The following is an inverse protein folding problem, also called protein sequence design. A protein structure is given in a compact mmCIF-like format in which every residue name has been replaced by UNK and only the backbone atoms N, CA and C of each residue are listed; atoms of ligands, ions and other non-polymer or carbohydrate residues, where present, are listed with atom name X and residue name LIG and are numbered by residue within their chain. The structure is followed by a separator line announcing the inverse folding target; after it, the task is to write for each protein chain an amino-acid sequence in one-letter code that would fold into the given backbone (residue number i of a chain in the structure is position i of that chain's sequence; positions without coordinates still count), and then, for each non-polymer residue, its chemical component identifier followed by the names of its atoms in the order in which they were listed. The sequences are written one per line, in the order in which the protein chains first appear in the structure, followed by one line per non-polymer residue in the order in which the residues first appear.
data_IF_198188468099
#
_entry.id   IF_198188468099
#
_cell.length_a   1.000
_cell.length_b   1.000
_cell.length_c   1.000
_cell.angle_alpha   90.00
_cell.angle_beta   90.00
_cell.angle_gamma   90.00
#
_symmetry.space_group_name_H-M   'P 1'
#
loop_
_entity.id
_entity.type
_entity.pdbx_description
1 polymer ?
#
# COMPACT_ATOMS: atom_id res chain seq x y z
N UNK A 1 -7.55 21.87 -12.76
CA UNK A 1 -6.67 20.66 -12.67
C UNK A 1 -7.53 19.35 -12.66
N UNK A 2 -6.77 18.16 -13.26
CA UNK A 2 -7.46 16.83 -13.91
C UNK A 2 -7.39 15.73 -12.58
N UNK A 3 -8.08 14.98 -12.84
CA UNK A 3 -7.62 13.72 -11.72
C UNK A 3 -8.26 12.11 -12.56
N UNK A 4 -7.64 11.52 -12.59
CA UNK A 4 -8.09 10.08 -13.08
C UNK A 4 -9.38 9.58 -13.55
N UNK A 5 -10.28 9.40 -14.17
CA UNK A 5 -11.24 8.63 -13.95
C UNK A 5 -11.52 7.52 -14.81
N UNK A 6 -11.72 6.45 -14.34
CA UNK A 6 -11.75 5.34 -14.69
C UNK A 6 -12.67 4.36 -15.77
N UNK A 7 -12.31 4.00 -16.67
CA UNK A 7 -13.22 3.59 -17.44
C UNK A 7 -13.20 1.90 -18.01
N UNK A 8 -14.03 1.59 -16.73
CA UNK A 8 -14.38 -0.30 -16.52
C UNK A 8 -14.25 -0.96 -17.54
N UNK A 9 -14.79 -0.68 -18.52
CA UNK A 9 -14.72 -1.38 -19.82
C UNK A 9 -13.58 -1.93 -20.25
N UNK A 10 -12.91 -1.20 -20.21
CA UNK A 10 -11.46 -1.37 -21.34
C UNK A 10 -10.52 -1.90 -19.97
N UNK A 11 -10.53 -2.26 -18.65
CA UNK A 11 -9.88 -2.39 -17.50
C UNK A 11 -9.47 -3.80 -17.77
N UNK A 12 -8.36 -3.86 -17.85
CA UNK A 12 -7.15 -5.18 -18.19
C UNK A 12 -6.78 -5.85 -16.11
N UNK A 13 -7.26 -4.76 -15.05
CA UNK A 13 -6.85 -5.13 -13.64
C UNK A 13 -5.60 -5.49 -13.69
N UNK A 14 -4.70 -5.03 -14.63
CA UNK A 14 -3.19 -5.10 -14.01
C UNK A 14 -2.52 -4.14 -12.84
N UNK A 15 -3.23 -3.11 -12.36
CA UNK A 15 -2.74 -2.30 -11.18
C UNK A 15 -1.41 -1.34 -11.87
N UNK A 16 -0.87 -1.43 -12.79
CA UNK A 16 0.03 -0.35 -13.46
C UNK A 16 -0.04 1.13 -12.55
N UNK A 17 -1.73 1.81 -12.79
CA UNK A 17 -1.67 2.75 -12.57
C UNK A 17 -1.60 3.11 -10.99
N UNK A 18 -1.76 2.00 -10.34
CA UNK A 18 -1.76 1.76 -8.84
C UNK A 18 -0.43 2.09 -8.45
N UNK A 19 0.55 1.27 -9.41
CA UNK A 19 2.17 1.15 -8.78
C UNK A 19 2.97 2.38 -9.58
N UNK A 20 2.18 2.68 -10.45
CA UNK A 20 2.65 4.12 -10.80
C UNK A 20 2.68 5.69 -10.01
N UNK A 21 1.49 5.40 -8.75
CA UNK A 21 1.04 6.56 -8.32
C UNK A 21 1.97 6.96 -7.04
N UNK A 22 2.32 8.53 -7.48
CA UNK A 22 3.66 8.81 -6.25
C UNK A 22 2.88 9.00 -5.08
N UNK A 23 1.45 9.30 -4.88
CA UNK A 23 0.97 9.80 -3.59
C UNK A 23 -0.25 8.80 -3.08
N UNK A 24 -0.22 7.60 -3.93
CA UNK A 24 -1.46 6.59 -3.13
C UNK A 24 -2.73 7.05 -3.78
N UNK A 25 -2.93 8.03 -4.65
CA UNK A 25 -4.03 8.72 -5.10
C UNK A 25 -4.58 7.64 -5.90
N UNK A 26 -4.43 7.14 -6.04
CA UNK A 26 -5.71 5.51 -7.07
C UNK A 26 -5.56 4.52 -6.33
N UNK A 27 -6.06 3.49 -5.99
CA UNK A 27 -6.02 2.10 -5.59
C UNK A 27 -6.74 1.07 -5.92
N UNK A 28 -6.77 -0.19 -5.62
CA UNK A 28 -7.45 -0.93 -6.02
C UNK A 28 -7.80 -2.08 -4.84
N UNK A 29 -8.60 -2.65 -4.68
CA UNK A 29 -9.29 -3.30 -4.00
C UNK A 29 -10.09 -4.31 -4.62
N UNK A 30 -9.75 -5.58 -4.05
CA UNK A 30 -10.70 -7.08 -4.70
C UNK A 30 -11.09 -7.23 -3.10
N UNK A 31 -12.64 -7.04 -3.54
CA UNK A 31 -13.38 -7.27 -2.23
C UNK A 31 -14.27 -8.85 -2.67
N UNK A 32 -15.29 -9.10 -1.24
CA UNK A 32 -16.06 -10.08 -1.58
C UNK A 32 -17.14 -9.44 -2.35
N UNK A 33 -18.51 -10.25 -3.19
CA UNK A 33 -19.56 -9.32 -3.83
C UNK A 33 -20.77 -8.76 -2.93
N UNK A 34 -20.36 -9.27 -1.38
CA UNK A 34 -21.48 -8.79 -0.42
C UNK A 34 -20.90 -7.36 -0.44
N UNK A 35 -19.48 -6.81 -0.30
CA UNK A 35 -19.25 -5.92 0.37
C UNK A 35 -19.60 -4.65 -0.37
N UNK A 36 -20.02 -5.31 -1.29
CA UNK A 36 -20.79 -3.97 -2.95
C UNK A 36 -22.34 -3.60 -2.78
N UNK A 37 -22.87 -4.87 -1.68
CA UNK A 37 -24.37 -4.15 -1.99
C UNK A 37 -24.29 -2.90 -1.62
N UNK A 38 -24.52 -1.83 -0.86
CA UNK A 38 -24.62 -0.91 -0.38
C UNK A 38 -23.27 0.65 -1.17
N UNK A 39 -22.78 -0.08 -2.13
CA UNK A 39 -21.76 0.68 -2.62
C UNK A 39 -22.90 1.90 -3.39
N UNK A 40 -22.13 2.66 -3.30
CA UNK A 40 -22.70 4.02 -4.57
C UNK A 40 -22.95 3.32 -6.24
N UNK A 41 -23.91 4.04 -6.74
CA UNK A 41 -24.27 3.79 -7.90
C UNK A 41 -23.30 3.96 -8.68
N UNK A 42 -22.78 5.14 -8.37
CA UNK A 42 -21.35 6.02 -9.21
C UNK A 42 -20.21 4.80 -8.87
N UNK A 43 -20.25 3.87 -8.12
CA UNK A 43 -18.91 3.03 -7.83
C UNK A 43 -19.14 1.92 -8.38
N UNK A 44 -18.16 2.39 -9.41
CA UNK A 44 -18.30 0.58 -10.24
C UNK A 44 -17.40 0.11 -9.93
N UNK A 45 -17.31 -1.30 -10.16
CA UNK A 45 -16.38 -2.57 -9.90
C UNK A 45 -16.78 -3.43 -11.27
N UNK A 46 -15.82 -4.61 -11.54
CA UNK A 46 -16.00 -5.77 -12.13
C UNK A 46 -15.27 -6.65 -11.42
N UNK A 47 -16.23 -8.03 -12.11
CA UNK A 47 -15.94 -9.08 -11.76
C UNK A 47 -14.22 -9.72 -11.60
N UNK A 48 -14.03 -10.23 -10.86
CA UNK A 48 -12.38 -10.23 -11.18
C UNK A 48 -11.50 -11.44 -12.34
N UNK A 49 -10.68 -11.08 -13.14
CA UNK A 49 -10.38 -11.89 -14.15
C UNK A 49 -9.04 -12.96 -13.82
N UNK A 50 -8.61 -13.08 -12.68
CA UNK A 50 -7.76 -14.06 -12.54
C UNK A 50 -8.32 -15.37 -11.77
N UNK A 51 -7.79 -16.26 -11.98
CA UNK A 51 -8.05 -17.54 -11.71
C UNK A 51 -7.83 -17.64 -9.68
N UNK A 52 -7.28 -17.19 -9.52
CA UNK A 52 -7.00 -17.28 -7.93
C UNK A 52 -7.70 -16.68 -6.92
N UNK A 53 -8.34 -15.76 -7.65
CA UNK A 53 -9.46 -14.92 -6.89
C UNK A 53 -10.92 -14.34 -7.70
N UNK A 54 -11.18 -16.14 -8.54
CA UNK A 54 -12.91 -15.70 -9.10
C UNK A 54 -13.79 -15.84 -7.94
N UNK A 55 -14.70 -15.36 -8.62
CA UNK A 55 -16.01 -14.58 -7.49
C UNK A 55 -16.01 -13.36 -6.74
N UNK A 56 -15.01 -12.88 -6.81
CA UNK A 56 -14.79 -11.74 -6.04
C UNK A 56 -14.69 -10.38 -6.72
N UNK A 57 -15.17 -8.89 -6.48
CA UNK A 57 -15.02 -7.80 -7.10
C UNK A 57 -13.93 -6.88 -6.75
N UNK A 58 -13.57 -6.20 -8.52
CA UNK A 58 -12.30 -5.23 -8.09
C UNK A 58 -12.97 -3.91 -8.59
N UNK A 59 -12.68 -3.06 -7.42
CA UNK A 59 -12.33 -1.76 -7.61
C UNK A 59 -11.52 -1.11 -7.65
N UNK A 60 -11.70 0.13 -8.27
CA UNK A 60 -10.05 0.85 -8.67
C UNK A 60 -11.02 2.42 -8.66
N UNK A 61 -10.55 3.15 -7.28
CA UNK A 61 -11.28 4.13 -7.21
C UNK A 61 -9.75 5.19 -7.21
N UNK A 62 -10.10 6.39 -6.76
CA UNK A 62 -9.29 7.69 -7.10
C UNK A 62 -9.56 8.25 -5.82
N UNK A 63 -8.87 8.83 -5.17
CA UNK A 63 -8.83 9.70 -4.10
C UNK A 63 -8.50 11.04 -4.78
N UNK A 64 -9.76 11.77 -4.95
CA UNK A 64 -10.09 12.97 -5.76
C UNK A 64 -9.59 14.58 -5.52
N UNK A 65 -8.98 14.76 -3.53
CA UNK A 65 -8.51 15.42 -3.27
C UNK A 65 -6.72 15.62 -2.87
N UNK A 66 -6.76 13.88 -2.97
CA UNK A 66 -4.52 13.86 -2.71
C UNK A 66 -4.43 13.91 -3.96
N UNK A 67 -5.32 13.67 -5.52
CA UNK A 67 -4.34 13.30 -6.62
C UNK A 67 -4.01 14.80 -7.28
N UNK A 68 -2.50 14.78 -7.24
CA UNK A 68 -1.38 15.67 -8.14
C UNK A 68 -2.08 16.29 -9.35
N UNK A 69 -2.69 15.11 -10.23
CA UNK A 69 -3.02 15.40 -11.29
C UNK A 69 -1.50 15.20 -12.27
N UNK A 70 -0.68 14.34 -12.03
CA UNK A 70 0.49 14.30 -12.36
C UNK A 70 0.44 13.34 -14.07
N UNK A 71 -0.41 12.54 -13.89
CA UNK A 71 -0.91 11.69 -15.18
C UNK A 71 -0.20 10.02 -15.88
N UNK A 72 0.85 10.45 -14.40
CA UNK A 72 1.51 8.95 -14.85
C UNK A 72 0.79 7.45 -14.65
N UNK A 73 -0.47 7.84 -13.88
CA UNK A 73 -1.12 6.40 -14.36
C UNK A 73 -1.84 6.06 -15.54
N UNK A 74 -2.19 7.09 -16.17
CA UNK A 74 -2.63 6.93 -17.76
C UNK A 74 -1.27 6.76 -18.33
N UNK A 75 -0.53 7.50 -18.56
CA UNK A 75 0.47 7.76 -19.39
C UNK A 75 0.54 5.78 -19.06
N UNK A 76 1.13 5.03 -17.99
CA UNK A 76 1.89 3.46 -17.96
C UNK A 76 0.10 2.82 -18.48
N UNK A 77 -0.88 3.26 -18.42
CA UNK A 77 -1.87 2.45 -18.60
C UNK A 77 -1.89 1.68 -20.50
N UNK A 78 -1.66 0.38 -20.22
CA UNK A 78 -1.73 -0.51 -21.49
C UNK A 78 -3.01 -0.52 -22.07
N UNK A 79 -3.84 -0.55 -21.37
CA UNK A 79 -5.45 -0.54 -22.05
C UNK A 79 -5.66 0.31 -23.03
N UNK A 80 -6.27 0.24 -23.69
CA UNK A 80 -6.41 1.59 -25.25
C UNK A 80 -7.88 0.52 -25.81
N UNK A 81 -8.68 1.94 -25.83
CA UNK A 81 -10.17 1.51 -26.81
C UNK A 81 -9.41 1.49 -28.36
N UNK A 82 -10.27 0.50 -28.88
CA UNK A 82 -9.90 -0.33 -30.07
C UNK A 82 -10.27 0.79 -31.47
N UNK A 83 -10.96 1.28 -31.17
CA UNK A 83 -11.23 2.34 -32.37
C UNK A 83 -10.83 4.07 -31.98
N UNK A 84 -10.49 4.02 -30.59
CA UNK A 84 -10.18 5.20 -30.63
C UNK A 84 -8.73 5.22 -29.34
N UNK A 85 -7.60 4.99 -29.88
CA UNK A 85 -6.49 4.71 -29.38
C UNK A 85 -6.09 5.91 -27.90
N UNK A 86 -6.68 7.39 -28.13
CA UNK A 86 -5.98 8.33 -27.40
C UNK A 86 -7.36 8.27 -25.55
N UNK A 87 -8.12 7.15 -25.92
CA UNK A 87 -8.76 6.54 -24.86
C UNK A 87 -8.37 5.58 -24.33
N UNK A 88 -8.01 5.53 -22.64
CA UNK A 88 -7.42 4.59 -22.20
C UNK A 88 -8.58 3.49 -21.10
N UNK A 89 -7.89 2.85 -20.57
CA UNK A 89 -9.17 2.37 -19.41
C UNK A 89 -8.84 3.50 -18.25
N UNK A 90 -8.13 4.35 -18.28
CA UNK A 90 -8.17 5.31 -17.30
C UNK A 90 -7.54 6.78 -17.73
N UNK A 91 -8.39 8.00 -17.60
CA UNK A 91 -8.27 9.31 -18.73
C UNK A 91 -8.21 10.34 -17.71
N UNK A 92 -7.40 11.34 -17.62
CA UNK A 92 -7.38 12.45 -16.87
C UNK A 92 -8.59 13.29 -17.02
N UNK A 93 -9.89 13.63 -16.22
CA UNK A 93 -10.80 14.62 -16.49
C UNK A 93 -10.75 15.86 -15.74
N UNK A 94 -11.89 17.09 -15.91
CA UNK A 94 -12.01 18.07 -15.25
C UNK A 94 -11.84 17.52 -13.24
N UNK A 95 -11.18 18.12 -12.70
CA UNK A 95 -11.57 17.52 -11.00
C UNK A 95 -12.76 17.91 -10.63
N UNK A 96 -13.01 19.53 -11.18
CA UNK A 96 -14.60 20.35 -10.87
C UNK A 96 -16.17 19.57 -11.27
N UNK A 97 -15.55 18.62 -11.90
CA UNK A 97 -16.97 17.55 -12.52
C UNK A 97 -17.47 16.87 -12.02
N UNK A 98 -15.91 16.33 -11.41
CA UNK A 98 -15.87 14.52 -10.82
C UNK A 98 -16.17 14.12 -9.08
N UNK A 99 -15.51 15.53 -8.57
CA UNK A 99 -14.72 15.38 -7.26
C UNK A 99 -15.49 15.03 -6.31
N UNK A 100 -16.99 15.56 -6.29
CA UNK A 100 -18.12 15.61 -5.10
C UNK A 100 -18.62 13.84 -5.59
N UNK A 101 -18.43 13.38 -6.84
CA UNK A 101 -18.91 11.90 -7.00
C UNK A 101 -17.82 11.21 -6.36
N UNK A 102 -16.63 11.93 -7.02
CA UNK A 102 -15.38 10.37 -6.51
C UNK A 102 -15.18 10.32 -4.89
N UNK A 103 -15.50 11.65 -4.12
CA UNK A 103 -15.23 12.01 -2.79
C UNK A 103 -15.96 10.68 -2.04
N UNK A 104 -17.60 10.61 -2.45
CA UNK A 104 -18.34 9.95 -2.40
C UNK A 104 -18.23 8.30 -2.19
N UNK A 105 -17.43 7.90 -3.72
CA UNK A 105 -17.03 6.70 -3.98
C UNK A 105 -15.42 6.40 -3.24
N UNK A 106 -14.53 7.59 -3.23
CA UNK A 106 -13.55 7.12 -2.06
C UNK A 106 -13.51 6.78 -0.63
N UNK A 107 -14.57 7.23 0.08
CA UNK A 107 -15.24 7.73 1.15
C UNK A 107 -15.80 5.67 1.46
N UNK A 108 -16.33 5.48 0.94
CA UNK A 108 -17.14 4.20 0.58
C UNK A 108 -15.80 2.80 0.17
N UNK A 109 -15.15 3.30 -0.51
CA UNK A 109 -14.12 2.43 -0.87
C UNK A 109 -12.71 2.36 0.32
N UNK A 110 -13.02 3.18 1.25
CA UNK A 110 -12.15 3.33 2.16
C UNK A 110 -12.32 2.16 3.59
N UNK A 111 -13.86 2.38 3.40
CA UNK A 111 -14.25 0.90 3.95
C UNK A 111 -14.67 -0.14 4.04
N UNK A 112 -14.09 -0.54 2.84
CA UNK A 112 -14.50 -2.10 1.87
C UNK A 112 -13.24 -2.81 2.94
N UNK A 113 -13.13 -4.15 2.90
CA UNK A 113 -12.07 -4.75 3.73
C UNK A 113 -10.81 -4.83 2.77
N UNK A 114 -9.69 -4.76 3.58
CA UNK A 114 -8.23 -5.14 2.54
C UNK A 114 -8.20 -6.87 2.53
N UNK A 115 -7.38 -6.96 1.41
CA UNK A 115 -7.02 -7.92 1.10
C UNK A 115 -5.90 -8.82 2.34
N UNK A 116 -6.09 -9.77 2.44
CA UNK A 116 -5.38 -10.73 3.68
C UNK A 116 -4.01 -10.74 2.94
N UNK A 117 -2.84 -10.69 3.19
CA UNK A 117 -1.43 -10.91 2.40
C UNK A 117 -1.07 -12.31 2.38
N UNK A 118 -1.96 -13.05 3.05
CA UNK A 118 -1.56 -14.59 3.15
C UNK A 118 -2.24 -15.27 2.13
N UNK A 119 -3.22 -14.65 1.64
CA UNK A 119 -4.32 -15.05 1.11
C UNK A 119 -3.55 -14.88 -0.48
N UNK A 120 -2.54 -13.80 -0.50
CA UNK A 120 -2.01 -14.01 -2.40
C UNK A 120 -1.53 -14.85 -2.80
N UNK A 121 -1.38 -15.87 -3.69
CA UNK A 121 -0.43 -16.78 -4.15
C UNK A 121 0.61 -16.55 -4.41
N UNK A 122 0.97 -15.10 -4.79
CA UNK A 122 2.24 -14.42 -5.42
C UNK A 122 2.03 -13.27 -5.01
N UNK A 123 2.95 -12.59 -5.15
CA UNK A 123 3.50 -11.21 -4.98
C UNK A 123 4.41 -10.75 -6.19
N UNK A 124 3.44 -10.14 -7.06
CA UNK A 124 3.89 -9.57 -8.35
C UNK A 124 3.77 -8.01 -8.24
N UNK A 125 3.67 -7.68 -9.82
CA UNK A 125 3.22 -6.12 -9.89
C UNK A 125 1.62 -5.58 -9.84
N UNK A 126 0.73 -6.97 -10.01
CA UNK A 126 -0.54 -6.74 -9.83
C UNK A 126 -0.56 -6.97 -8.39
N UNK A 127 -0.36 -8.14 -8.12
CA UNK A 127 -1.14 -8.42 -6.43
C UNK A 127 -0.32 -7.52 -5.43
N UNK A 128 0.64 -7.14 -5.46
CA UNK A 128 1.78 -6.16 -4.38
C UNK A 128 0.33 -4.80 -4.40
N UNK A 129 0.00 -4.21 -5.35
CA UNK A 129 -0.77 -2.97 -5.47
C UNK A 129 -2.09 -3.52 -4.60
N UNK A 130 -2.71 -4.56 -4.25
CA UNK A 130 -3.83 -5.05 -3.56
C UNK A 130 -3.45 -4.80 -2.21
N UNK A 131 -2.31 -4.95 -1.78
CA UNK A 131 -1.70 -4.58 -0.48
C UNK A 131 -2.16 -2.99 0.09
N UNK A 132 -2.87 -2.82 0.94
CA UNK A 132 -2.85 -1.30 2.02
C UNK A 132 -1.59 -0.95 1.83
N UNK A 133 -1.23 0.34 1.08
CA UNK A 133 -0.07 0.99 1.01
C UNK A 133 -0.06 1.93 2.41
N UNK A 134 0.92 1.90 3.47
CA UNK A 134 1.73 2.32 4.53
C UNK A 134 2.17 3.70 4.13
N UNK A 135 2.10 4.25 3.21
CA UNK A 135 3.14 5.28 2.67
C UNK A 135 1.68 5.73 1.55
N UNK A 136 1.10 6.94 2.19
CA UNK A 136 0.02 8.26 1.37
C UNK A 136 0.38 9.33 1.30
N UNK A 137 -0.27 10.32 0.66
CA UNK A 137 -0.65 11.69 0.73
C UNK A 137 0.75 12.87 1.01
N UNK A 138 1.70 11.77 0.52
CA UNK A 138 2.69 12.61 0.70
C UNK A 138 2.95 14.40 0.41
N UNK A 139 3.85 15.06 0.68
CA UNK A 139 4.25 16.49 0.40
C UNK A 139 5.40 16.40 -1.03
N UNK A 140 5.24 15.26 -1.41
CA UNK A 140 5.98 15.02 -2.72
C UNK A 140 5.73 15.94 -3.69
N UNK A 141 6.66 16.59 -4.80
CA UNK A 141 6.33 16.97 -6.02
C UNK A 141 5.58 15.79 -6.82
N UNK A 142 4.25 16.53 -7.84
CA UNK A 142 3.62 15.89 -8.77
C UNK A 142 4.51 15.12 -9.76
N UNK A 143 4.65 13.49 -9.43
CA UNK A 143 5.17 12.46 -10.21
C UNK A 143 6.80 12.40 -9.91
N UNK A 144 6.96 12.50 -8.64
CA UNK A 144 7.80 12.30 -7.86
C UNK A 144 8.28 10.92 -8.03
N UNK A 145 9.77 10.77 -8.62
CA UNK A 145 10.54 9.14 -8.95
C UNK A 145 10.52 8.49 -8.05
N UNK A 146 10.72 9.33 -6.68
CA UNK A 146 11.01 8.07 -5.04
C UNK A 146 9.98 7.56 -4.55
N UNK A 147 8.64 8.42 -4.38
CA UNK A 147 7.56 7.76 -3.62
C UNK A 147 7.33 6.26 -3.61
N UNK A 148 6.36 5.98 -5.22
CA UNK A 148 6.47 4.64 -5.66
C UNK A 148 7.46 3.69 -5.20
N UNK A 149 8.36 3.62 -4.64
CA UNK A 149 9.04 3.10 -4.52
C UNK A 149 9.55 2.69 -2.66
N UNK A 150 9.16 3.76 -1.90
CA UNK A 150 8.77 3.86 -0.80
C UNK A 150 7.30 3.49 -0.22
N UNK A 151 6.43 3.57 -1.29
CA UNK A 151 4.75 2.66 -0.95
C UNK A 151 5.11 1.24 -1.13
N UNK A 152 5.63 1.08 -2.02
CA UNK A 152 6.08 -0.70 -2.36
C UNK A 152 6.00 -1.10 -1.52
N UNK A 153 7.68 -0.77 -0.67
CA UNK A 153 8.48 -1.41 0.23
C UNK A 153 7.27 -1.08 1.90
N UNK A 154 6.66 -0.28 1.74
CA UNK A 154 5.71 -0.02 3.01
C UNK A 154 4.67 -1.35 2.99
N UNK A 155 3.66 -1.57 1.33
CA UNK A 155 3.05 -2.91 0.87
C UNK A 155 3.54 -4.06 1.61
N UNK A 156 4.80 -4.57 1.15
CA UNK A 156 5.33 -5.69 1.48
C UNK A 156 6.03 -6.18 3.04
N UNK A 157 6.46 -5.20 3.59
CA UNK A 157 7.06 -5.36 4.73
C UNK A 157 6.40 -3.98 6.01
N UNK A 158 5.89 -2.88 5.54
CA UNK A 158 5.45 -1.98 6.34
C UNK A 158 4.74 -2.55 7.80
N UNK A 159 4.46 -3.31 7.84
CA UNK A 159 3.85 -3.89 9.38
C UNK A 159 4.92 -4.35 10.79
N UNK A 160 6.44 -4.24 9.77
CA UNK A 160 7.60 -4.45 10.57
C UNK A 160 8.68 -4.18 10.11
N UNK A 161 8.64 -2.60 9.28
CA UNK A 161 9.50 -1.91 8.91
C UNK A 161 10.20 -0.94 10.01
N UNK A 162 11.36 -0.95 10.50
CA UNK A 162 12.33 0.56 10.73
C UNK A 162 12.86 1.29 9.48
N UNK A 163 12.29 2.52 9.73
CA UNK A 163 13.17 3.44 8.55
C UNK A 163 13.92 4.35 9.28
N UNK A 164 15.35 4.32 8.73
CA UNK A 164 16.30 5.23 9.20
C UNK A 164 16.25 5.53 7.95
N UNK A 165 16.05 7.36 7.78
CA UNK A 165 16.18 8.37 6.66
C UNK A 165 16.98 9.05 6.86
N UNK A 166 17.87 9.31 5.73
CA UNK A 166 18.80 10.60 5.77
C UNK A 166 18.21 11.60 5.63
N UNK A 167 17.84 13.05 5.75
CA UNK A 167 18.02 14.35 5.12
C UNK A 167 18.35 14.50 3.96
N UNK A 168 16.90 14.56 3.54
CA UNK A 168 16.87 15.00 2.10
C UNK A 168 15.44 14.90 0.92
N UNK A 169 14.81 15.08 0.38
CA UNK A 169 13.65 14.98 -0.45
C UNK A 169 12.75 14.19 0.65
N UNK A 170 13.38 12.59 1.06
CA UNK A 170 12.73 11.76 1.65
C UNK A 170 12.13 11.67 2.79
N UNK A 171 13.05 12.84 3.79
CA UNK A 171 12.47 12.97 4.85
C UNK A 171 11.87 14.47 4.89
N UNK A 172 12.00 15.16 4.06
CA UNK A 172 11.19 16.46 3.80
C UNK A 172 9.35 16.21 3.42
N UNK A 173 9.46 15.07 2.44
CA UNK A 173 7.79 14.70 2.38
C UNK A 173 7.69 13.69 3.21
N UNK A 174 8.37 12.86 3.64
CA UNK A 174 8.60 11.68 5.00
C UNK A 174 8.24 12.14 6.15
N UNK A 175 8.04 13.26 6.38
CA UNK A 175 8.34 13.90 7.56
C UNK A 175 8.52 15.54 8.21
N UNK A 176 8.02 15.98 7.46
CA UNK A 176 7.69 17.61 7.36
C UNK A 176 6.21 17.71 8.00
N UNK A 177 6.72 18.05 9.80
CA UNK A 177 5.32 18.08 10.11
C UNK A 177 4.50 19.67 10.05
N UNK A 178 3.45 19.43 10.40
CA UNK A 178 2.58 18.44 11.36
C UNK A 178 1.82 17.30 10.14
N UNK A 179 2.12 17.04 9.02
CA UNK A 179 2.05 16.36 8.07
C UNK A 179 2.88 14.73 8.17
N UNK A 180 2.52 13.65 8.21
CA UNK A 180 3.03 12.32 8.14
C UNK A 180 2.46 11.56 7.16
N UNK A 181 3.09 10.91 5.71
CA UNK A 181 2.68 10.40 4.83
C UNK A 181 2.54 8.36 5.44
N UNK A 182 3.42 8.41 6.65
CA UNK A 182 3.70 7.08 6.93
C UNK A 182 2.35 6.88 8.09
N UNK A 183 1.75 5.88 7.56
CA UNK A 183 0.29 5.57 8.59
C UNK A 183 0.34 4.17 9.32
N UNK A 184 -0.85 3.41 9.75
CA UNK A 184 -0.67 2.10 10.56
C UNK A 184 -1.80 1.51 9.21
N UNK A 185 -1.38 -0.23 9.25
CA UNK A 185 -2.71 -0.85 8.94
C UNK A 185 -3.96 -1.22 10.06
N UNK A 186 -4.68 -1.85 9.46
CA UNK A 186 -6.26 -1.94 10.87
C UNK A 186 -5.73 -2.84 11.82
N UNK A 187 -4.35 -3.01 12.33
CA UNK A 187 -4.28 -3.82 13.59
C UNK A 187 -3.18 -2.41 14.61
N UNK A 188 -3.21 -1.47 13.86
CA UNK A 188 -2.74 -0.19 14.38
C UNK A 188 -0.55 -1.12 14.19
N UNK A 189 -0.48 -1.41 13.30
CA UNK A 189 1.05 -1.36 12.60
C UNK A 189 1.49 -0.84 11.46
N UNK A 190 2.83 -0.21 11.64
CA UNK A 190 2.87 0.64 10.45
C UNK A 190 4.57 0.78 10.84
N UNK A 191 5.13 1.21 9.98
CA UNK A 191 6.65 1.57 9.23
C UNK A 191 7.05 2.66 10.65
N UNK A 192 7.69 2.57 11.59
CA UNK A 192 8.47 3.54 12.79
C UNK A 192 9.42 4.13 11.48
N UNK A 193 9.24 5.28 11.96
CA UNK A 193 10.39 6.12 10.67
C UNK A 193 10.97 7.17 11.90
N UNK A 194 12.40 7.21 11.55
CA UNK A 194 13.22 8.40 12.28
C UNK A 194 14.02 9.09 11.17
N UNK A 195 14.51 10.20 11.21
CA UNK A 195 15.34 10.92 10.49
C UNK A 195 16.53 11.16 11.93
N UNK A 196 17.34 11.31 11.17
CA UNK A 196 18.70 11.67 12.51
C UNK A 196 19.38 13.05 11.45
N UNK A 197 20.74 12.65 11.14
CA UNK A 197 21.19 14.00 10.05
C UNK A 197 21.26 13.53 8.81
N UNK A 198 22.59 13.96 7.98
CA UNK A 198 22.06 13.65 6.89
C UNK A 198 23.30 12.73 6.30
N UNK A 199 24.85 12.70 7.23
CA UNK A 199 25.55 12.21 7.38
C UNK A 199 25.64 11.14 8.02
N UNK A 200 24.76 10.39 8.98
CA UNK A 200 25.23 9.64 9.98
C UNK A 200 23.45 8.46 9.96
N UNK A 201 23.25 8.45 8.44
CA UNK A 201 21.90 7.49 8.50
C UNK A 201 22.45 6.08 8.22
N UNK A 202 23.52 5.64 7.82
CA UNK A 202 23.93 4.12 7.65
C UNK A 202 24.01 3.96 8.81
N UNK A 203 24.72 4.29 10.25
CA UNK A 203 25.17 4.45 11.50
C UNK A 203 23.89 4.05 12.39
N UNK A 204 22.58 5.26 12.09
CA UNK A 204 21.77 5.04 12.47
C UNK A 204 21.20 3.98 12.00
N UNK A 205 20.98 3.86 11.12
CA UNK A 205 19.80 2.06 10.61
C UNK A 205 20.70 1.16 11.47
N UNK A 206 21.71 1.12 11.62
CA UNK A 206 23.15 0.07 12.27
C UNK A 206 22.74 -0.30 13.58
N UNK A 207 22.47 1.21 14.27
CA UNK A 207 21.77 1.14 15.84
C UNK A 207 20.54 0.77 15.78
N UNK A 208 19.67 0.46 15.12
CA UNK A 208 18.58 -0.14 14.88
C UNK A 208 18.42 -1.89 14.54
N UNK A 209 19.47 -1.70 13.79
CA UNK A 209 19.42 -3.13 13.97
C UNK A 209 20.18 -3.93 15.10
N UNK A 210 21.30 -3.75 15.37
CA UNK A 210 21.87 -3.61 17.01
C UNK A 210 21.35 -3.64 17.97
N UNK A 211 20.10 -2.97 17.82
CA UNK A 211 18.28 -2.84 18.94
C UNK A 211 17.77 -4.00 19.03
N UNK A 212 17.51 -4.28 17.54
CA UNK A 212 16.50 -5.27 17.32
C UNK A 212 17.25 -6.85 17.72
N UNK A 213 18.62 -7.07 17.51
CA UNK A 213 19.06 -8.21 17.88
C UNK A 213 19.62 -8.24 19.37
N UNK A 214 19.89 -7.60 20.06
CA UNK A 214 19.76 -7.39 21.65
C UNK A 214 18.10 -7.66 22.10
N UNK A 215 17.72 -7.49 22.04
CA UNK A 215 16.21 -7.67 22.08
C UNK A 215 15.85 -9.11 21.75
N UNK A 216 16.37 -9.19 20.93
CA UNK A 216 16.18 -10.94 20.67
C UNK A 216 16.87 -11.79 21.93
N UNK A 217 17.82 -11.69 21.72
CA UNK A 217 19.19 -12.23 22.80
C UNK A 217 18.05 -11.89 24.09
N UNK A 218 17.76 -10.52 24.69
CA UNK A 218 17.22 -10.63 26.03
C UNK A 218 16.09 -11.19 25.92
N UNK A 219 15.06 -11.15 24.96
CA UNK A 219 13.78 -12.37 24.78
C UNK A 219 14.60 -13.42 24.91
N UNK A 220 14.86 -14.03 24.82
CA UNK A 220 15.43 -15.46 24.13
C UNK A 220 16.12 -16.06 25.72
N UNK A 221 16.80 -15.10 26.48
CA UNK A 221 17.30 -15.08 27.94
C UNK A 221 16.25 -15.30 28.58
N UNK A 222 14.81 -14.45 29.02
CA UNK A 222 14.05 -13.81 29.57
C UNK A 222 12.86 -15.88 29.69
N UNK A 223 12.98 -16.16 28.06
CA UNK A 223 12.64 -17.38 27.63
C UNK A 223 12.97 -18.77 28.48
N UNK A 224 14.03 -18.42 28.72
CA UNK A 224 15.03 -19.69 29.12
C UNK A 224 14.64 -19.63 30.93
N UNK A 225 14.87 -18.64 31.14
CA UNK A 225 14.86 -17.86 32.88
C UNK A 225 13.26 -18.36 33.55
N UNK A 226 12.30 -18.40 32.27
CA UNK A 226 10.95 -18.66 33.27
C UNK A 226 10.33 -19.92 32.03
N UNK A 227 11.15 -21.02 32.15
CA UNK A 227 10.92 -22.33 31.20
C UNK A 227 10.13 -23.02 31.78
N UNK A 228 10.33 -23.04 32.89
CA UNK A 228 9.60 -24.29 34.04
C UNK A 228 7.68 -23.52 34.28
N UNK A 229 7.61 -22.33 34.10
CA UNK A 229 6.36 -21.69 34.21
C UNK A 229 5.95 -21.40 32.24
N UNK A 230 6.17 -22.01 31.48
CA UNK A 230 5.62 -21.70 30.15
C UNK A 230 5.39 -23.45 29.38
N UNK A 231 4.13 -23.71 29.45
CA UNK A 231 4.00 -24.62 29.03
C UNK A 231 5.23 -25.27 26.95
N UNK A 232 5.34 -26.12 27.70
CA UNK A 232 7.06 -26.80 26.76
C UNK A 232 6.79 -26.03 25.23
N UNK A 233 4.75 -27.26 24.69
CA UNK A 233 5.08 -26.42 23.32
C UNK A 233 5.42 -25.26 22.85
N UNK A 234 4.39 -24.13 23.95
CA UNK A 234 4.79 -23.08 23.42
C UNK A 234 6.35 -22.15 23.36
N UNK A 235 6.96 -22.60 24.42
CA UNK A 235 8.07 -22.63 24.76
C UNK A 235 9.16 -22.79 23.41
N UNK A 236 9.12 -23.26 23.18
CA UNK A 236 9.64 -24.13 21.62
C UNK A 236 8.93 -23.28 20.58
N UNK A 237 7.52 -23.29 20.32
CA UNK A 237 7.01 -21.73 19.27
C UNK A 237 7.90 -20.64 19.77
N UNK A 238 7.77 -19.94 20.85
CA UNK A 238 8.36 -18.69 21.10
C UNK A 238 9.91 -18.19 20.57
N UNK A 239 10.25 -19.66 20.28
CA UNK A 239 11.72 -19.99 20.63
C UNK A 239 12.49 -19.77 18.66
N UNK A 240 10.87 -20.25 18.12
CA UNK A 240 10.96 -20.49 16.08
C UNK A 240 11.55 -19.61 16.00
N UNK A 241 12.31 -19.55 14.43
CA UNK A 241 12.35 -18.23 13.53
C UNK A 241 11.03 -17.94 13.07
N UNK A 242 10.31 -16.82 13.64
CA UNK A 242 9.58 -16.54 12.46
C UNK A 242 9.86 -16.56 11.55
N UNK A 243 9.16 -17.69 10.74
CA UNK A 243 9.12 -17.53 9.67
C UNK A 243 7.68 -16.80 9.58
N UNK A 244 8.02 -15.69 8.54
CA UNK A 244 6.84 -15.26 7.63
C UNK A 244 5.86 -15.99 7.11
N UNK A 245 4.55 -16.49 7.80
CA UNK A 245 3.79 -16.66 7.17
C UNK A 245 4.00 -17.47 5.34
N UNK A 246 4.36 -19.05 5.61
CA UNK A 246 4.94 -19.99 4.19
C UNK A 246 4.42 -18.49 2.55
N UNK A 247 5.49 -17.81 2.58
CA UNK A 247 5.17 -17.91 0.99
C UNK A 247 5.17 -18.60 0.36
N UNK A 248 3.87 -19.54 -0.08
CA UNK A 248 4.70 -20.58 -0.89
C UNK A 248 5.58 -20.22 -2.39
N UNK A 249 6.50 -21.60 -2.25
CA UNK A 249 7.52 -21.31 -3.38
C UNK A 249 6.97 -21.41 -4.81
#
# INVERSE_FOLDING_TARGET
EEIPIWKEELCTQCNHCVAACPHSAIRAKVVPPEAMENAPASLHSLDVKSRDMRGQKYVLQVAPEDCTGCNLCVEVCPAKDRQNPEIKAINMMSRLEHVEEEKINYDFFLNLPEIDRSKLERIDIRTSQLITPLFEYSGACSGCGETPYIKLLTQLYGDRMLIANATGCSSIYGGNLPSTPYTTDANGRGPAWANSLFEDNAEFGLGFRLTVDQHRVRVLRLLDQFADKIPAELLTALKSDATPEVRRE
#
